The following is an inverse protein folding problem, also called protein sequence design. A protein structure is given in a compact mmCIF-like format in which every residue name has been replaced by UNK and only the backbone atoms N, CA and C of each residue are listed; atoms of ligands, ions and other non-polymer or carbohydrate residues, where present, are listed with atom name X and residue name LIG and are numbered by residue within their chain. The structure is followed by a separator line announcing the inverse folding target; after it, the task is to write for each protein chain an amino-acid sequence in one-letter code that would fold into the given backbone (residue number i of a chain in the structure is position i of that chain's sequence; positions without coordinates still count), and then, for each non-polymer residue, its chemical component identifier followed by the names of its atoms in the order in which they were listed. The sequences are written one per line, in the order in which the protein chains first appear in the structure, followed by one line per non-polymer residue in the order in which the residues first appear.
data_IF_908546230952
#
_entry.id   IF_908546230952
#
_cell.length_a   1.000
_cell.length_b   1.000
_cell.length_c   1.000
_cell.angle_alpha   90.00
_cell.angle_beta   90.00
_cell.angle_gamma   90.00
#
_symmetry.space_group_name_H-M   'P 1'
#
loop_
_entity.id
_entity.type
_entity.pdbx_description
1 polymer ?
#
# COMPACT_ATOMS: atom_id res chain seq x y z
N UNK A 1 -21.24 1.20 11.35
CA UNK A 1 -20.30 1.44 9.94
C UNK A 1 -18.69 0.44 10.79
N UNK A 2 -18.67 -0.75 10.05
CA UNK A 2 -16.85 -1.16 10.33
C UNK A 2 -16.00 0.17 8.63
N UNK A 3 -15.25 0.37 9.45
CA UNK A 3 -13.87 0.97 8.52
C UNK A 3 -12.53 -0.28 8.46
N UNK A 4 -12.27 -0.23 7.22
CA UNK A 4 -11.56 -1.52 6.75
C UNK A 4 -9.86 -0.91 6.45
N UNK A 5 -8.91 -1.48 6.75
CA UNK A 5 -7.60 -0.72 6.78
C UNK A 5 -6.77 -2.01 5.85
N UNK A 6 -6.98 -1.83 4.50
CA UNK A 6 -6.29 -2.96 3.51
C UNK A 6 -4.32 -2.53 3.30
N UNK A 7 -3.88 -3.46 3.34
CA UNK A 7 -2.04 -2.76 2.82
C UNK A 7 -2.57 -3.90 1.70
N UNK A 8 -1.52 -3.05 0.58
CA UNK A 8 -0.72 -3.32 -0.61
C UNK A 8 1.03 -3.32 -0.10
N UNK A 9 1.48 -4.97 -0.35
CA UNK A 9 2.83 -5.29 -0.41
C UNK A 9 3.62 -5.21 -1.62
N UNK A 10 4.48 -4.46 -1.60
CA UNK A 10 5.50 -4.24 -2.71
C UNK A 10 6.59 -5.00 -2.19
N UNK A 11 8.03 -6.07 -2.97
CA UNK A 11 9.12 -6.58 -2.14
C UNK A 11 9.74 -6.90 -2.86
N UNK A 12 10.76 -7.38 -3.04
CA UNK A 12 11.50 -8.04 -3.87
C UNK A 12 11.86 -9.36 -3.32
N UNK A 13 12.02 -10.13 -4.74
CA UNK A 13 11.25 -11.76 -3.77
C UNK A 13 13.10 -12.28 -4.38
N UNK A 14 14.15 -11.43 -4.72
CA UNK A 14 15.32 -12.62 -4.83
C UNK A 14 16.80 -11.47 -4.47
N UNK A 15 16.84 -10.27 -4.41
CA UNK A 15 17.81 -9.32 -4.19
C UNK A 15 17.55 -9.05 -3.25
N UNK A 16 18.37 -8.85 -1.91
CA UNK A 16 18.52 -8.56 -0.89
C UNK A 16 18.72 -6.98 -0.61
N UNK A 17 18.39 -5.94 0.71
CA UNK A 17 18.44 -4.90 0.18
C UNK A 17 20.21 -3.83 0.15
N UNK A 18 21.18 -5.06 0.07
CA UNK A 18 22.11 -5.05 -0.40
C UNK A 18 22.10 -4.15 -2.06
N UNK A 19 21.41 -5.08 -2.78
CA UNK A 19 21.31 -5.19 -4.83
C UNK A 19 20.34 -4.14 -4.43
N UNK A 20 19.11 -4.06 -4.15
CA UNK A 20 18.13 -3.37 -3.98
C UNK A 20 17.63 -2.39 -2.88
N UNK A 21 16.80 -1.53 -2.98
CA UNK A 21 16.34 -0.55 -2.43
C UNK A 21 14.86 -0.28 -2.91
N UNK A 22 13.86 -0.06 -2.33
CA UNK A 22 12.46 0.50 -2.65
C UNK A 22 12.14 1.86 -1.70
N UNK A 23 12.07 2.80 -2.69
CA UNK A 23 11.30 4.37 -2.07
C UNK A 23 9.97 4.73 -2.66
N UNK A 24 9.17 5.21 -1.91
CA UNK A 24 8.05 5.83 -1.92
C UNK A 24 8.58 7.12 -2.94
N UNK A 25 7.99 7.46 -4.13
CA UNK A 25 8.55 8.93 -5.16
C UNK A 25 7.59 10.01 -4.04
N UNK A 26 8.43 11.09 -3.41
CA UNK A 26 7.76 12.29 -3.75
C UNK A 26 8.40 13.32 -4.53
N UNK A 27 7.05 14.57 -4.78
CA UNK A 27 5.65 14.22 -4.57
C UNK A 27 4.73 13.62 -4.76
N UNK A 28 3.72 13.51 -4.33
CA UNK A 28 2.38 12.03 -4.53
C UNK A 28 2.70 10.79 -5.43
N UNK A 29 3.31 9.68 -4.27
CA UNK A 29 3.82 8.61 -4.50
C UNK A 29 1.79 7.41 -4.52
N UNK A 30 1.19 7.85 -4.42
CA UNK A 30 -0.29 7.78 -4.44
C UNK A 30 -0.97 8.49 -5.40
N UNK A 31 -1.51 7.87 -6.54
CA UNK A 31 -2.14 8.43 -7.43
C UNK A 31 -3.54 7.60 -7.57
N UNK A 32 -4.75 8.62 -7.96
CA UNK A 32 -6.23 7.92 -7.86
C UNK A 32 -6.79 8.28 -9.50
N UNK A 33 -7.32 7.16 -9.71
CA UNK A 33 -7.94 7.06 -10.82
C UNK A 33 -9.54 7.92 -10.22
N UNK A 34 -9.82 9.19 -11.60
CA UNK A 34 -11.29 10.27 -10.46
C UNK A 34 -12.43 9.18 -10.46
N UNK A 35 -12.67 8.20 -11.16
CA UNK A 35 -13.28 7.43 -11.24
C UNK A 35 -13.56 6.55 -10.19
N UNK A 36 -12.56 5.87 -9.53
CA UNK A 36 -12.17 5.08 -8.54
C UNK A 36 -13.62 4.93 -7.76
N UNK A 37 -13.52 5.82 -7.20
CA UNK A 37 -14.83 6.00 -5.48
C UNK A 37 -16.03 5.61 -6.19
N UNK A 38 -16.56 5.47 -7.84
CA UNK A 38 -17.75 5.16 -8.13
C UNK A 38 -17.14 3.21 -8.17
N UNK A 39 -16.27 3.23 -8.55
CA UNK A 39 -16.43 1.48 -9.28
C UNK A 39 -16.10 0.55 -7.77
N UNK A 40 -16.41 1.60 -6.54
CA UNK A 40 -16.21 0.47 -5.01
C UNK A 40 -17.88 0.64 -4.77
N UNK A 41 -18.63 -0.25 -4.97
CA UNK A 41 -19.73 -0.33 -4.60
C UNK A 41 -20.34 0.15 -3.21
N UNK A 42 -19.82 -0.21 -2.45
CA UNK A 42 -20.06 -0.53 -1.02
C UNK A 42 -18.72 0.02 -0.06
N UNK A 43 -18.22 0.66 -0.49
CA UNK A 43 -16.90 0.94 0.13
C UNK A 43 -16.57 2.70 -0.57
N UNK A 44 -16.02 3.73 -0.25
CA UNK A 44 -15.38 5.27 -0.37
C UNK A 44 -13.54 5.06 0.64
N UNK A 45 -12.91 5.29 -0.53
CA UNK A 45 -11.73 5.24 -0.24
C UNK A 45 -11.38 6.59 0.90
N UNK A 46 -11.60 6.64 2.06
CA UNK A 46 -11.01 7.76 2.82
C UNK A 46 -9.75 8.52 2.91
N UNK A 47 -8.92 7.47 2.85
CA UNK A 47 -7.61 7.88 3.00
C UNK A 47 -6.54 6.74 2.23
N UNK A 48 -5.26 7.07 2.08
CA UNK A 48 -4.64 6.58 1.74
C UNK A 48 -2.75 6.99 2.31
N UNK A 49 -2.43 5.95 2.42
CA UNK A 49 -0.61 6.51 3.14
C UNK A 49 0.46 5.24 2.48
N UNK A 50 1.42 5.83 2.90
CA UNK A 50 2.91 5.24 2.15
C UNK A 50 3.50 4.41 3.45
N UNK A 51 3.65 3.55 3.53
CA UNK A 51 4.39 3.08 4.56
C UNK A 51 5.75 1.67 3.80
N UNK A 52 6.68 1.27 4.76
CA UNK A 52 7.86 0.29 4.73
C UNK A 52 7.81 -0.91 5.53
N UNK A 53 7.81 -1.65 4.54
CA UNK A 53 7.44 -2.63 5.06
C UNK A 53 8.70 -4.08 5.21
N UNK A 54 10.32 -3.96 5.13
CA UNK A 54 11.85 -4.22 4.85
C UNK A 54 11.47 -4.92 6.33
N UNK A 55 11.43 -6.40 6.00
CA UNK A 55 12.05 -7.79 6.96
C UNK A 55 12.60 -8.46 6.64
N UNK A 56 13.22 -8.87 7.85
CA UNK A 56 14.66 -9.79 8.07
C UNK A 56 13.72 -11.24 7.93
N UNK A 57 13.91 -12.24 7.10
CA UNK A 57 13.63 -13.12 6.86
C UNK A 57 15.07 -14.30 7.01
N UNK A 58 15.14 -15.45 6.88
CA UNK A 58 16.18 -16.46 7.00
C UNK A 58 16.74 -16.56 5.76
N UNK A 59 16.86 -15.70 4.61
CA UNK A 59 17.50 -15.97 3.68
C UNK A 59 18.24 -14.26 3.25
N UNK A 60 18.03 -13.37 4.67
CA UNK A 60 18.38 -12.08 4.48
C UNK A 60 17.16 -11.12 4.33
N UNK A 61 17.60 -9.71 4.21
CA UNK A 61 17.33 -8.51 4.54
C UNK A 61 16.19 -8.32 3.13
N UNK A 62 14.96 -8.41 3.02
CA UNK A 62 14.37 -7.63 1.71
C UNK A 62 13.95 -6.20 2.16
N UNK A 63 13.60 -5.61 0.90
CA UNK A 63 13.20 -4.12 1.05
C UNK A 63 12.09 -4.21 0.41
N UNK A 64 11.38 -3.53 1.09
CA UNK A 64 9.71 -3.72 0.86
C UNK A 64 8.71 -2.32 0.86
N UNK A 65 8.25 -1.90 0.08
CA UNK A 65 7.06 -0.84 0.30
C UNK A 65 5.59 -1.05 0.56
N UNK A 66 5.00 -0.39 1.49
CA UNK A 66 3.31 -1.07 1.76
C UNK A 66 2.43 0.52 1.16
N UNK A 67 1.26 0.09 0.50
CA UNK A 67 0.39 1.61 0.27
C UNK A 67 -0.39 0.94 1.50
N UNK A 68 -1.17 1.68 2.30
CA UNK A 68 -2.51 1.77 3.07
C UNK A 68 -3.14 2.05 2.83
N UNK A 69 -4.57 1.49 2.38
CA UNK A 69 -5.91 1.98 2.29
C UNK A 69 -7.09 2.43 3.27
N UNK A 70 -7.44 3.41 3.85
CA UNK A 70 -8.34 3.81 4.36
C UNK A 70 -9.85 3.18 3.95
N UNK A 71 -10.68 2.20 4.27
CA UNK A 71 -12.22 2.00 3.27
C UNK A 71 -13.02 2.14 4.25
N UNK A 72 -13.96 3.03 4.10
CA UNK A 72 -15.26 3.69 4.99
C UNK A 72 -16.81 2.77 3.84
N UNK A 73 -17.48 1.93 5.01
CA UNK A 73 -18.01 1.50 3.84
C UNK A 73 -19.47 1.92 3.69
N UNK A 74 -20.18 2.26 2.73
CA UNK A 74 -21.07 2.77 2.43
C UNK A 74 -22.78 2.51 3.12
N UNK A 75 -23.66 3.02 3.81
CA UNK A 75 -24.79 2.56 4.25
C UNK A 75 -25.34 3.24 3.31
N UNK A 76 -26.39 2.09 2.45
CA UNK A 76 -27.67 2.30 1.37
C UNK A 76 -29.22 1.58 2.14
#
# INVERSE_FOLDING_TARGET
MDEQVCGLDLGSYAFTTDDILYHWHDPNPIQFHPLLNTSLPSFIIRQAFTDTCSSLTSTGEYSCIRMVLHLKRLFR
#
